data_IF_131816460647
#
_entry.id   IF_131816460647
#
_cell.length_a   1.000
_cell.length_b   1.000
_cell.length_c   1.000
_cell.angle_alpha   90.00
_cell.angle_beta   90.00
_cell.angle_gamma   90.00
#
_symmetry.space_group_name_H-M   'P 1'
#
loop_
_entity.id
_entity.type
_entity.pdbx_description
1 polymer ?
#
# COMPACT_ATOMS: atom_id res chain seq x y z
N UNK A 1 -0.72 15.77 -6.44
CA UNK A 1 -0.17 15.63 -5.45
C UNK A 1 0.15 14.38 -5.33
N UNK A 2 1.68 13.69 -5.23
CA UNK A 2 1.98 12.31 -4.90
C UNK A 2 1.35 11.81 -3.53
N UNK A 3 0.47 10.86 -4.02
CA UNK A 3 0.56 10.08 -2.78
C UNK A 3 0.88 8.49 -3.04
N UNK A 4 1.24 8.01 -1.46
CA UNK A 4 1.45 6.99 -1.19
C UNK A 4 0.56 6.11 -0.17
N UNK A 5 0.52 4.72 -1.15
CA UNK A 5 -0.39 4.09 -0.29
C UNK A 5 0.01 2.94 0.58
N UNK A 6 -0.46 2.31 1.80
CA UNK A 6 -0.10 1.49 2.11
C UNK A 6 -1.69 0.57 2.89
N UNK A 7 -1.37 -1.11 2.73
CA UNK A 7 -2.73 -1.81 3.07
C UNK A 7 -1.87 -3.10 4.04
N UNK A 8 -2.94 -2.50 5.09
CA UNK A 8 -2.18 -3.84 6.07
C UNK A 8 -3.22 -4.85 5.78
N UNK A 9 -3.02 -5.89 4.76
CA UNK A 9 -4.12 -7.03 4.94
C UNK A 9 -4.35 -7.79 5.69
N UNK A 10 -5.62 -7.80 6.24
CA UNK A 10 -5.72 -8.90 7.44
C UNK A 10 -7.07 -10.28 6.82
N UNK A 11 -7.18 -11.11 7.83
CA UNK A 11 -7.97 -12.37 7.37
C UNK A 11 -9.38 -11.72 6.84
N UNK A 12 -10.39 -10.53 7.25
CA UNK A 12 -11.31 -10.21 7.13
C UNK A 12 -11.79 -8.61 6.50
N UNK A 13 -10.52 -7.77 6.46
CA UNK A 13 -10.26 -6.55 6.47
C UNK A 13 -9.10 -6.02 6.02
N UNK A 14 -9.26 -4.90 5.45
CA UNK A 14 -7.75 -4.28 5.41
C UNK A 14 -7.53 -2.46 5.78
N UNK A 15 -6.95 -2.38 6.36
CA UNK A 15 -6.62 -1.11 6.66
C UNK A 15 -5.79 -0.16 5.67
N UNK A 16 -6.26 0.84 5.06
CA UNK A 16 -5.91 1.57 3.83
C UNK A 16 -5.05 2.88 4.63
N UNK A 17 -4.01 3.42 4.22
CA UNK A 17 -3.32 5.16 4.57
C UNK A 17 -2.67 5.18 2.98
N UNK A 18 -3.25 6.28 2.81
CA UNK A 18 -2.29 7.15 1.98
C UNK A 18 -1.98 8.33 2.76
N UNK A 19 -0.86 8.58 2.39
CA UNK A 19 0.65 9.65 2.53
C UNK A 19 0.74 10.22 1.33
N UNK A 20 0.61 11.98 2.15
CA UNK A 20 1.35 12.23 0.72
C UNK A 20 2.86 13.12 1.18
N UNK A 21 3.37 13.77 0.39
CA UNK A 21 5.26 13.70 0.17
C UNK A 21 5.64 14.41 1.46
N UNK A 22 4.58 14.92 2.21
CA UNK A 22 5.29 15.45 3.54
C UNK A 22 4.76 14.16 4.78
N UNK A 23 4.81 12.87 4.47
CA UNK A 23 3.78 12.26 5.04
C UNK A 23 2.53 12.79 5.86
N UNK A 24 1.84 13.15 5.55
CA UNK A 24 0.61 13.37 6.22
C UNK A 24 -0.10 12.62 5.70
N UNK A 25 -0.85 12.08 6.65
CA UNK A 25 -1.94 11.16 6.22
C UNK A 25 -3.34 11.82 5.38
N UNK A 26 -3.53 11.59 4.70
CA UNK A 26 -4.77 11.79 3.46
C UNK A 26 -5.93 11.43 3.57
N UNK A 27 -5.80 9.79 3.81
CA UNK A 27 -7.08 8.81 3.98
C UNK A 27 -6.68 7.75 4.92
N UNK A 28 -7.32 7.50 5.52
CA UNK A 28 -7.18 6.55 6.20
C UNK A 28 -8.58 5.48 6.39
N UNK A 29 -8.89 4.10 6.65
CA UNK A 29 -9.97 3.91 6.62
C UNK A 29 -9.69 2.27 6.87
N UNK A 30 -10.29 1.43 7.37
CA UNK A 30 -10.37 -0.05 7.76
C UNK A 30 -11.64 -0.28 6.51
N UNK A 31 -11.44 -0.60 5.67
CA UNK A 31 -12.17 -1.56 4.51
C UNK A 31 -12.41 -3.43 4.26
N UNK A 32 -13.65 -3.51 4.38
CA UNK A 32 -13.91 -5.17 4.09
C UNK A 32 -13.21 -5.55 3.11
N UNK A 33 -12.37 -7.11 2.94
CA UNK A 33 -11.79 -7.71 1.59
C UNK A 33 -12.55 -7.89 0.43
N UNK A 34 -13.15 -6.64 -0.08
CA UNK A 34 -13.90 -6.55 -1.51
C UNK A 34 -13.76 -5.63 -2.53
N UNK A 35 -12.80 -6.46 -3.28
CA UNK A 35 -11.63 -5.78 -4.15
C UNK A 35 -12.94 -4.74 -4.54
N UNK A 36 -14.06 -4.76 -5.09
CA UNK A 36 -14.74 -3.65 -5.62
C UNK A 36 -15.05 -2.27 -4.68
N UNK A 37 -15.11 -2.88 -3.58
CA UNK A 37 -15.49 -1.35 -2.45
C UNK A 37 -13.91 -1.02 -2.46
N UNK A 38 -12.76 -1.71 -2.49
CA UNK A 38 -11.58 -0.96 -2.15
C UNK A 38 -11.14 -0.30 -3.62
N UNK A 39 -11.34 -0.90 -4.62
CA UNK A 39 -11.24 -0.04 -5.61
C UNK A 39 -12.30 1.47 -5.72
N UNK A 40 -13.26 1.62 -5.28
CA UNK A 40 -14.07 2.50 -5.27
C UNK A 40 -13.64 3.61 -3.99
N UNK A 41 -12.91 3.02 -3.28
CA UNK A 41 -12.95 4.00 -2.49
C UNK A 41 -11.35 5.10 -2.55
N UNK A 42 -10.48 4.07 -3.54
CA UNK A 42 -9.28 4.59 -3.96
C UNK A 42 -9.68 5.37 -5.66
N UNK A 43 -10.32 5.41 -5.86
CA UNK A 43 -10.85 5.92 -7.11
C UNK A 43 -10.79 7.63 -6.97
N UNK A 44 -10.97 7.97 -6.44
CA UNK A 44 -10.97 9.51 -6.15
C UNK A 44 -9.60 9.73 -5.96
N UNK A 45 -8.26 9.45 -5.78
CA UNK A 45 -7.40 9.49 -5.70
C UNK A 45 -6.34 9.00 -6.62
N UNK A 46 -7.04 7.98 -7.89
CA UNK A 46 -5.88 7.23 -8.40
C UNK A 46 -5.04 8.43 -9.23
N UNK A 47 -5.59 9.30 -9.69
CA UNK A 47 -4.46 10.29 -10.45
C UNK A 47 -3.51 10.32 -9.93
N UNK A 48 -3.47 10.42 -8.24
CA UNK A 48 -2.40 10.76 -7.65
C UNK A 48 -1.79 9.72 -7.03
N UNK A 49 -2.10 8.64 -6.80
CA UNK A 49 -1.40 7.73 -6.39
C UNK A 49 0.03 7.53 -6.95
N UNK A 50 1.02 7.41 -6.37
CA UNK A 50 2.38 6.88 -6.91
C UNK A 50 2.74 5.12 -6.75
N UNK A 51 2.24 4.54 -6.03
CA UNK A 51 2.15 3.38 -5.60
C UNK A 51 1.67 2.80 -4.64
N UNK A 52 1.25 1.60 -4.45
CA UNK A 52 0.50 1.37 -3.26
C UNK A 52 1.45 -0.45 -2.62
N UNK A 53 1.92 -0.14 -1.38
CA UNK A 53 2.30 -1.29 -0.55
C UNK A 53 1.56 -2.62 -0.16
N UNK A 54 2.04 -3.45 -0.55
CA UNK A 54 1.02 -4.35 0.54
C UNK A 54 1.49 -5.58 0.74
N UNK A 55 1.85 -6.03 2.23
CA UNK A 55 2.41 -7.03 3.10
C UNK A 55 2.48 -8.15 2.24
N UNK A 56 3.05 -9.41 1.76
CA UNK A 56 2.95 -10.33 1.01
C UNK A 56 2.37 -11.47 2.37
N UNK A 57 1.55 -11.56 3.09
CA UNK A 57 1.01 -12.08 3.97
C UNK A 57 -0.10 -13.46 3.52
N UNK A 58 -0.64 -13.98 3.83
CA UNK A 58 -1.52 -15.19 3.44
C UNK A 58 -3.07 -14.30 2.51
N UNK A 59 -2.62 -15.23 1.22
CA UNK A 59 -4.23 -14.79 0.73
C UNK A 59 -3.98 -13.31 0.07
N UNK A 60 -2.91 -12.94 -0.37
CA UNK A 60 -2.82 -11.45 -0.73
C UNK A 60 -2.98 -11.34 -2.14
N UNK A 61 -3.21 -12.64 -3.42
CA UNK A 61 -3.34 -12.58 -4.84
C UNK A 61 -4.07 -11.57 -5.10
N UNK A 62 -5.51 -12.13 -4.58
CA UNK A 62 -6.69 -11.35 -4.98
C UNK A 62 -6.30 -9.94 -5.08
N UNK A 63 -6.02 -8.75 -3.72
CA UNK A 63 -6.03 -7.47 -3.49
C UNK A 63 -4.99 -6.78 -4.69
N UNK A 64 -3.61 -7.55 -5.12
CA UNK A 64 -2.66 -7.50 -5.86
C UNK A 64 -2.89 -7.53 -7.25
N UNK A 65 -3.36 -8.44 -7.76
CA UNK A 65 -4.32 -8.34 -8.85
C UNK A 65 -5.34 -7.99 -9.22
N UNK A 66 -5.71 -7.34 -8.87
CA UNK A 66 -7.06 -6.35 -8.89
C UNK A 66 -7.09 -5.22 -8.89
N UNK A 67 -5.98 -4.92 -8.04
CA UNK A 67 -5.22 -3.25 -8.08
C UNK A 67 -4.38 -3.43 -9.17
N UNK A 68 -3.69 -4.23 -9.49
CA UNK A 68 -2.68 -3.98 -10.91
C UNK A 68 -3.88 -4.17 -12.02
N UNK A 69 -4.98 -4.41 -12.43
CA UNK A 69 -5.89 -4.70 -13.45
C UNK A 69 -6.43 -3.12 -13.08
N UNK A 70 -6.79 -2.82 -12.15
CA UNK A 70 -7.44 -1.42 -11.74
C UNK A 70 -6.15 -0.14 -12.20
N UNK A 71 -4.84 -0.75 -12.65
CA UNK A 71 -3.77 0.51 -12.86
C UNK A 71 -3.03 0.72 -12.05
N UNK A 72 -2.84 0.44 -11.07
CA UNK A 72 -2.01 1.31 -9.67
C UNK A 72 -0.74 -0.08 -9.55
N UNK A 73 0.33 1.07 -9.63
CA UNK A 73 1.19 0.20 -9.00
C UNK A 73 1.69 -0.32 -7.67
N UNK A 74 1.99 -1.65 -7.76
CA UNK A 74 2.00 -2.69 -6.43
C UNK A 74 3.38 -2.69 -5.99
N UNK A 75 3.94 -2.67 -5.05
CA UNK A 75 5.08 -3.27 -4.60
C UNK A 75 4.89 -4.36 -3.50
N UNK A 76 5.13 -5.37 -3.24
CA UNK A 76 4.95 -6.57 -2.04
C UNK A 76 5.92 -6.20 -1.15
N UNK A 77 5.69 -5.65 0.39
CA UNK A 77 6.47 -5.56 0.89
C UNK A 77 6.77 -7.41 1.85
N UNK A 78 7.41 -7.89 1.71
CA UNK A 78 8.07 -9.18 2.25
C UNK A 78 8.03 -8.85 3.90
N UNK A 79 7.59 -9.29 4.64
CA UNK A 79 7.29 -9.58 6.29
C UNK A 79 8.63 -9.57 6.98
N UNK A 80 9.51 -10.62 6.52
CA UNK A 80 10.96 -10.27 6.83
C UNK A 80 11.67 -9.29 6.45
N UNK A 81 11.50 -8.51 5.70
CA UNK A 81 12.50 -7.30 5.20
C UNK A 81 11.85 -5.89 6.03
N UNK A 82 10.40 -6.04 6.59
CA UNK A 82 9.94 -5.12 7.28
C UNK A 82 10.39 -5.43 8.77
N UNK A 83 10.86 -6.34 9.23
CA UNK A 83 10.86 -6.63 10.87
C UNK A 83 12.41 -5.95 10.60
N UNK A 84 13.39 -5.88 9.40
CA UNK A 84 14.51 -5.64 9.60
C UNK A 84 14.79 -4.37 10.02
N UNK A 85 13.27 -2.90 9.85
CA UNK A 85 13.22 -1.47 10.51
C UNK A 85 11.86 -1.86 11.80
N UNK A 86 12.05 -3.25 12.60
CA UNK A 86 10.98 -2.86 13.62
C UNK A 86 11.29 -2.15 14.93
N UNK A 87 12.69 -1.60 14.65
CA UNK A 87 12.82 -0.14 15.43
C UNK A 87 12.59 0.85 15.72
N UNK A 88 11.50 0.91 14.20
CA UNK A 88 11.21 2.22 13.99
C UNK A 88 9.53 2.06 13.58
N UNK A 89 9.08 0.63 13.96
CA UNK A 89 7.86 0.49 13.46
C UNK A 89 6.73 0.39 14.80
N UNK A 90 5.54 0.91 14.54
CA UNK A 90 4.73 1.12 15.42
C UNK A 90 4.19 0.06 16.17
N UNK A 91 3.06 -0.04 16.98
CA UNK A 91 2.85 -1.64 17.48
C UNK A 91 0.99 -1.88 17.62
N UNK A 92 0.32 -1.21 16.52
CA UNK A 92 -0.59 -1.17 16.09
C UNK A 92 -0.74 -1.35 14.89
N UNK A 93 -2.25 -1.82 14.36
CA UNK A 93 -2.31 -2.36 12.82
C UNK A 93 -2.95 -1.11 12.14
N UNK A 94 -3.18 -0.11 12.76
CA UNK A 94 -3.21 1.83 11.95
C UNK A 94 -1.85 1.83 11.83
N UNK A 95 -0.91 1.52 12.45
CA UNK A 95 0.58 1.93 12.24
C UNK A 95 1.45 1.53 11.48
N UNK A 96 0.94 -0.07 11.52
CA UNK A 96 1.34 -0.88 10.19
C UNK A 96 1.01 -0.40 8.77
N UNK A 97 -0.18 0.23 8.47
CA UNK A 97 -0.51 0.33 7.33
C UNK A 97 0.33 2.02 6.66
N UNK A 98 0.48 2.91 7.71
CA UNK A 98 0.86 4.12 7.99
C UNK A 98 2.68 3.70 7.79
N UNK A 99 3.17 2.77 8.27
CA UNK A 99 4.16 2.37 8.05
C UNK A 99 5.00 1.64 6.69
N UNK A 100 4.20 0.91 6.18
CA UNK A 100 4.18 0.28 4.60
C UNK A 100 4.15 1.92 4.12
N UNK A 101 3.06 2.59 3.93
CA UNK A 101 2.96 3.68 2.89
C UNK A 101 4.36 4.59 3.81
N UNK A 102 4.63 4.41 4.05
CA UNK A 102 5.88 5.50 4.75
C UNK A 102 7.22 4.83 3.61
N UNK A 103 7.19 3.29 4.31
CA UNK A 103 8.38 3.18 3.49
C UNK A 103 8.70 2.91 1.96
N UNK A 104 7.46 2.95 1.12
CA UNK A 104 6.93 3.58 -0.23
C UNK A 104 7.19 4.76 -0.35
N UNK A 105 7.26 5.75 0.48
CA UNK A 105 7.38 7.17 -0.18
C UNK A 105 8.82 7.10 -0.22
N UNK A 106 10.05 6.30 1.07
CA UNK A 106 11.04 6.66 1.02
C UNK A 106 11.32 5.79 -0.38
N UNK A 107 11.25 4.36 -0.50
CA UNK A 107 11.68 3.48 -1.49
C UNK A 107 11.78 4.24 -3.25
N UNK A 108 10.63 4.93 -2.83
CA UNK A 108 9.88 5.73 -4.40
C UNK A 108 10.95 6.79 -4.86
N UNK A 109 11.32 7.59 -4.09
CA UNK A 109 11.73 9.17 -3.43
C UNK A 109 13.72 8.11 -3.76
N UNK A 110 14.17 7.24 -3.36
CA UNK A 110 15.64 6.63 -3.38
C UNK A 110 15.44 5.80 -5.01
N UNK A 111 14.67 5.29 -5.68
CA UNK A 111 14.68 4.55 -6.44
C UNK A 111 13.86 4.87 -7.55
N UNK A 112 13.36 5.87 -7.97
CA UNK A 112 12.46 5.61 -8.67
C UNK A 112 12.24 5.15 -10.29
N UNK A 113 13.25 4.21 -10.59
CA UNK A 113 13.38 3.68 -11.63
C UNK A 113 12.60 2.35 -11.29
N UNK A 114 12.52 2.07 -10.09
CA UNK A 114 12.08 1.33 -9.34
C UNK A 114 11.86 -0.11 -9.12
N UNK A 115 11.34 -0.71 -8.04
CA UNK A 115 10.97 -2.54 -7.97
C UNK A 115 9.62 -2.57 -7.77
N UNK A 116 8.78 -1.71 -8.70
CA UNK A 116 7.47 -2.32 -8.33
C UNK A 116 7.10 -3.04 -9.41
N UNK A 117 5.90 -3.73 -9.36
CA UNK A 117 5.45 -4.87 -10.37
C UNK A 117 4.25 -3.92 -10.83
N UNK A 118 4.77 -3.45 -12.06
CA UNK A 118 3.68 -2.32 -12.73
C UNK A 118 2.27 -2.93 -12.80
N UNK A 119 1.29 -2.47 -13.73
CA UNK A 119 0.00 -2.94 -13.92
C UNK A 119 0.15 -3.66 -14.94
N UNK A 120 -0.43 -4.88 -15.24
CA UNK A 120 -0.34 -6.37 -16.23
C UNK A 120 1.38 -5.90 -17.09
N UNK A 121 2.22 -5.90 -16.43
CA UNK A 121 3.46 -5.62 -17.13
C UNK A 121 4.14 -7.43 -17.06
N UNK A 122 3.50 -8.63 -15.99
CA UNK A 122 3.92 -9.90 -16.25
C UNK A 122 3.46 -10.66 -17.76
#
# INVERSE_FOLDING_TARGET
>A
MPLYGGIDLHANNSVVVLLNEQDQRIYHKRLPNDLATIVEQLAPYHADIEGLVVESTYNWYWLVDGLMDAGYRLHLANPAAIQQYSGLKYTDDHSDARWLAHLLRLVVYLNPADNSIGPKTR
#
